data_IF_912108337830
#
_entry.id   IF_912108337830
#
_cell.length_a   1.000
_cell.length_b   1.000
_cell.length_c   1.000
_cell.angle_alpha   90.00
_cell.angle_beta   90.00
_cell.angle_gamma   90.00
#
_symmetry.space_group_name_H-M   'P 1'
#
loop_
_entity.id
_entity.type
_entity.pdbx_description
1 polymer ?
#
# COMPACT_ATOMS: atom_id res chain seq x y z
N UNK A 1 37.53 0.46 -17.69
CA UNK A 1 37.68 0.91 -16.14
C UNK A 1 38.73 1.38 -15.49
N UNK A 2 38.76 2.38 -14.80
CA UNK A 2 40.03 3.85 -14.42
C UNK A 2 41.26 2.77 -13.71
N UNK A 3 42.35 1.93 -15.02
CA UNK A 3 43.09 1.77 -14.72
C UNK A 3 44.24 2.72 -15.47
N UNK A 4 44.61 3.15 -14.24
CA UNK A 4 46.27 4.00 -14.60
C UNK A 4 45.60 5.35 -15.31
N UNK A 5 44.84 5.77 -15.92
CA UNK A 5 44.38 7.25 -16.21
C UNK A 5 43.76 8.24 -15.71
N UNK A 6 43.82 9.31 -15.18
CA UNK A 6 42.84 10.32 -14.98
C UNK A 6 42.36 10.76 -15.83
N UNK A 7 42.17 10.39 -16.87
CA UNK A 7 41.33 10.89 -18.19
C UNK A 7 39.72 10.18 -18.07
N UNK A 8 39.48 10.53 -18.62
CA UNK A 8 37.87 10.07 -19.07
C UNK A 8 38.02 9.21 -20.62
N UNK A 9 37.96 8.19 -20.67
CA UNK A 9 38.49 7.82 -22.22
C UNK A 9 37.54 8.09 -23.17
N UNK A 10 37.49 8.12 -24.32
CA UNK A 10 36.93 8.78 -25.67
C UNK A 10 35.57 7.55 -25.64
N UNK A 11 34.55 8.12 -25.95
CA UNK A 11 33.32 7.34 -26.40
C UNK A 11 33.80 5.79 -27.45
N UNK A 12 34.78 6.46 -28.43
CA UNK A 12 35.15 5.04 -29.58
C UNK A 12 35.78 4.30 -28.61
N UNK A 13 36.89 3.88 -27.51
CA UNK A 13 37.38 3.12 -26.86
C UNK A 13 36.12 2.24 -25.68
N UNK A 14 35.22 2.97 -25.86
CA UNK A 14 34.00 2.23 -24.72
C UNK A 14 32.93 1.56 -25.61
N UNK A 15 32.57 2.13 -26.87
CA UNK A 15 31.84 1.63 -27.82
C UNK A 15 31.58 0.33 -27.65
N UNK A 16 32.40 -0.89 -27.67
CA UNK A 16 32.87 -1.69 -27.90
C UNK A 16 32.17 -2.60 -26.61
N UNK A 17 32.41 -2.03 -25.17
CA UNK A 17 32.45 -2.53 -23.98
C UNK A 17 30.97 -2.92 -23.51
N UNK A 18 30.68 -3.64 -22.54
CA UNK A 18 29.45 -4.23 -22.02
C UNK A 18 28.37 -2.68 -21.44
N UNK A 19 27.32 -3.10 -21.54
CA UNK A 19 26.50 -1.97 -20.94
C UNK A 19 26.85 -1.51 -19.57
N UNK A 20 27.40 -2.71 -18.70
CA UNK A 20 27.50 -2.13 -17.34
C UNK A 20 29.07 -1.07 -17.46
N UNK A 21 30.02 -1.67 -18.29
CA UNK A 21 31.12 -0.28 -18.43
C UNK A 21 30.68 1.03 -19.04
N UNK A 22 29.97 1.12 -19.96
CA UNK A 22 29.15 2.19 -20.34
C UNK A 22 28.32 3.19 -19.46
N UNK A 23 27.74 2.37 -18.40
CA UNK A 23 27.50 3.30 -17.97
C UNK A 23 27.95 3.81 -16.84
N UNK A 24 29.30 3.05 -16.13
CA UNK A 24 29.71 3.85 -15.74
C UNK A 24 30.69 4.67 -16.25
N UNK A 25 31.36 4.50 -17.73
CA UNK A 25 31.70 5.66 -17.97
C UNK A 25 30.80 6.89 -17.92
N UNK A 26 28.96 6.81 -18.12
CA UNK A 26 28.55 7.48 -18.43
C UNK A 26 28.62 8.81 -16.59
N UNK A 27 29.22 7.69 -15.51
CA UNK A 27 28.74 8.46 -14.32
C UNK A 27 30.33 8.94 -14.10
N UNK A 28 31.42 8.96 -14.88
CA UNK A 28 32.61 9.42 -14.62
C UNK A 28 33.29 10.21 -13.85
N UNK A 29 32.67 11.59 -13.95
CA UNK A 29 32.67 12.35 -12.99
C UNK A 29 32.45 12.42 -11.22
N UNK A 30 31.67 11.10 -11.29
CA UNK A 30 31.55 10.56 -9.93
C UNK A 30 32.09 10.03 -9.50
N UNK A 31 33.13 9.18 -10.26
CA UNK A 31 33.74 8.19 -10.06
C UNK A 31 35.27 8.27 -9.45
N UNK A 32 35.44 7.93 -8.59
CA UNK A 32 37.13 8.01 -8.19
C UNK A 32 37.50 6.88 -7.33
N UNK A 33 38.88 6.70 -7.15
CA UNK A 33 39.77 5.17 -7.00
C UNK A 33 40.18 5.97 -5.28
N UNK A 34 40.01 5.03 -4.01
CA UNK A 34 40.14 5.13 -3.04
C UNK A 34 40.76 3.89 -2.57
N UNK A 35 42.25 3.61 -2.25
CA UNK A 35 42.88 2.61 -1.50
C UNK A 35 42.04 1.35 -2.53
N UNK A 36 42.58 1.48 -4.00
CA UNK A 36 42.07 0.80 -5.07
C UNK A 36 40.99 0.34 -5.54
N UNK A 37 40.31 0.78 -4.62
CA UNK A 37 38.62 0.23 -4.93
C UNK A 37 38.06 1.56 -5.70
N UNK A 38 37.39 1.02 -6.42
CA UNK A 38 36.58 2.14 -7.40
C UNK A 38 34.93 2.67 -6.74
N UNK A 39 35.01 3.92 -6.06
CA UNK A 39 34.18 4.83 -5.81
C UNK A 39 33.26 5.49 -6.01
N UNK A 40 31.96 5.77 -5.97
CA UNK A 40 31.20 6.50 -6.59
C UNK A 40 30.50 8.07 -5.50
N UNK A 41 30.71 9.15 -5.58
CA UNK A 41 29.98 9.99 -4.59
C UNK A 41 28.94 10.42 -5.53
N UNK A 42 27.71 10.34 -4.24
CA UNK A 42 26.26 10.75 -5.23
C UNK A 42 25.96 11.59 -4.32
N UNK A 43 25.39 13.02 -5.20
CA UNK A 43 24.89 14.37 -3.85
C UNK A 43 23.14 14.00 -4.49
N UNK A 44 22.53 14.68 -3.20
CA UNK A 44 21.19 14.39 -3.09
C UNK A 44 20.72 16.22 -3.93
N UNK A 45 19.48 15.84 -4.97
CA UNK A 45 19.91 17.43 -5.74
C UNK A 45 19.52 18.52 -5.40
N UNK A 46 19.22 18.65 -3.87
CA UNK A 46 19.66 19.79 -2.82
C UNK A 46 20.58 19.87 -2.21
N UNK A 47 21.63 19.33 -2.71
CA UNK A 47 23.24 19.62 -2.02
C UNK A 47 23.54 19.55 -0.59
N UNK A 48 22.13 19.19 0.29
CA UNK A 48 21.87 18.43 1.82
C UNK A 48 22.68 17.52 2.21
N UNK A 49 22.59 16.30 1.14
CA UNK A 49 23.39 14.75 1.67
C UNK A 49 24.51 14.32 0.38
N UNK A 50 25.43 14.15 0.88
CA UNK A 50 26.70 13.79 -0.29
C UNK A 50 26.67 11.68 0.92
N UNK A 51 26.74 10.89 -0.51
CA UNK A 51 27.20 9.16 0.07
C UNK A 51 28.13 8.50 -0.91
N UNK A 52 29.22 8.19 -0.43
CA UNK A 52 30.23 7.30 -0.63
C UNK A 52 30.08 6.31 -0.78
N UNK A 53 29.58 5.70 -2.37
CA UNK A 53 29.29 4.19 -2.48
C UNK A 53 29.97 3.57 -2.95
N UNK A 54 30.68 2.19 -2.77
CA UNK A 54 31.38 1.34 -3.30
C UNK A 54 30.91 0.63 -4.62
N UNK A 55 31.49 0.56 -5.46
CA UNK A 55 31.18 -0.18 -6.51
C UNK A 55 31.18 -1.31 -6.71
N UNK A 56 30.17 -2.30 -6.71
CA UNK A 56 30.04 -3.87 -6.15
C UNK A 56 30.45 -4.30 -7.71
N UNK A 57 31.36 -5.52 -7.57
CA UNK A 57 31.65 -6.09 -8.66
C UNK A 57 30.49 -7.15 -8.68
N UNK A 58 30.25 -8.08 -9.67
CA UNK A 58 28.89 -8.95 -10.09
C UNK A 58 29.09 -10.10 -9.04
N UNK A 59 30.13 -10.85 -8.76
CA UNK A 59 30.62 -11.63 -7.83
C UNK A 59 29.91 -11.69 -6.51
N UNK A 60 30.11 -10.34 -6.01
CA UNK A 60 29.65 -10.10 -4.58
C UNK A 60 28.01 -9.27 -4.36
N UNK A 61 27.21 -9.31 -6.03
CA UNK A 61 26.26 -8.90 -5.51
C UNK A 61 25.08 -9.34 -4.31
N UNK A 62 25.00 -10.55 -4.67
CA UNK A 62 24.79 -11.74 -4.15
C UNK A 62 24.42 -11.85 -2.28
N UNK A 63 25.83 -11.22 -2.19
CA UNK A 63 26.05 -11.44 -0.69
C UNK A 63 25.64 -10.24 -0.22
N UNK A 64 25.67 -9.26 -0.56
CA UNK A 64 25.51 -7.86 -0.26
C UNK A 64 23.50 -7.77 -0.38
N UNK A 65 23.08 -8.14 -1.28
CA UNK A 65 21.85 -8.56 -1.31
C UNK A 65 20.98 -9.23 -0.73
N UNK A 66 21.51 -10.44 0.16
CA UNK A 66 21.22 -11.38 1.31
C UNK A 66 21.27 -10.47 2.44
N UNK A 67 22.61 -9.96 2.70
CA UNK A 67 22.71 -9.15 4.12
C UNK A 67 21.77 -7.91 4.22
N UNK A 68 21.64 -7.44 2.88
CA UNK A 68 20.66 -5.93 3.17
C UNK A 68 19.21 -6.60 2.69
N UNK A 69 18.82 -7.74 2.66
CA UNK A 69 17.47 -8.41 2.45
C UNK A 69 17.28 -8.55 3.80
N UNK A 70 18.04 -9.52 4.45
CA UNK A 70 17.60 -10.44 5.72
C UNK A 70 18.18 -9.80 6.64
N UNK A 71 17.08 -8.72 7.31
CA UNK A 71 17.66 -8.03 8.28
C UNK A 71 18.54 -8.40 9.64
N UNK A 72 19.31 -8.19 10.40
CA UNK A 72 19.67 -8.83 11.30
C UNK A 72 18.89 -9.49 12.56
N UNK A 73 17.88 -8.94 12.18
CA UNK A 73 16.30 -9.35 13.30
C UNK A 73 15.78 -11.00 12.74
N UNK A 74 15.87 -11.39 11.32
CA UNK A 74 15.54 -12.24 10.60
C UNK A 74 13.79 -12.00 10.18
N UNK A 75 14.01 -10.34 9.94
CA UNK A 75 13.12 -9.98 9.01
C UNK A 75 13.41 -9.32 8.05
N UNK A 76 12.42 -10.05 6.90
CA UNK A 76 13.28 -9.49 5.19
C UNK A 76 12.49 -8.08 4.91
N UNK A 77 13.28 -7.79 4.28
CA UNK A 77 13.60 -5.80 4.20
C UNK A 77 12.43 -6.52 2.67
N UNK A 78 11.74 -5.68 2.28
CA UNK A 78 10.71 -5.23 0.95
C UNK A 78 11.29 -4.34 -0.04
N UNK A 79 11.43 -4.48 -1.00
CA UNK A 79 11.91 -3.52 -2.15
C UNK A 79 12.72 -2.04 -1.59
N UNK A 80 11.76 -1.63 -0.76
CA UNK A 80 11.92 0.10 -1.23
C UNK A 80 13.07 0.27 0.16
N UNK A 81 12.97 -0.65 0.98
CA UNK A 81 13.67 -0.85 2.04
C UNK A 81 14.90 -1.14 2.19
N UNK A 82 15.32 -2.36 1.00
CA UNK A 82 16.25 -2.69 0.86
C UNK A 82 17.36 -2.08 -0.14
N UNK A 83 16.66 -1.74 -1.07
CA UNK A 83 17.15 -0.33 -1.63
C UNK A 83 17.80 0.71 -1.09
N UNK A 84 16.78 1.27 -0.27
CA UNK A 84 17.31 2.22 0.55
C UNK A 84 19.05 1.71 1.46
N UNK A 85 18.79 0.72 2.26
CA UNK A 85 19.83 0.64 2.85
C UNK A 85 21.19 0.33 1.68
N UNK A 86 20.96 -0.72 0.86
CA UNK A 86 21.77 -1.15 0.05
C UNK A 86 22.54 0.23 -0.61
N UNK A 87 21.96 1.32 -0.88
CA UNK A 87 22.14 2.41 -1.52
C UNK A 87 22.88 3.36 -0.49
N UNK A 88 22.98 3.03 0.95
CA UNK A 88 23.83 3.81 1.54
C UNK A 88 25.71 3.57 1.40
N UNK A 89 25.97 2.66 1.58
CA UNK A 89 27.13 2.13 0.88
C UNK A 89 27.59 1.31 -0.23
N UNK A 90 26.38 1.25 -1.13
CA UNK A 90 26.85 0.00 -2.36
C UNK A 90 25.98 1.03 -3.26
N UNK A 91 26.64 0.46 -4.77
CA UNK A 91 26.46 0.75 -6.32
C UNK A 91 27.05 0.08 -7.09
N UNK A 92 25.86 -0.23 -8.18
CA UNK A 92 26.20 -1.65 -9.27
C UNK A 92 25.35 -1.20 -10.00
N UNK A 93 25.60 -1.56 -11.39
CA UNK A 93 25.00 -1.46 -12.55
C UNK A 93 23.90 -2.34 -12.44
N UNK A 94 21.94 -1.95 -12.75
CA UNK A 94 21.17 -2.42 -12.33
C UNK A 94 20.53 -2.92 -11.45
N UNK A 95 20.98 -2.20 -9.94
CA UNK A 95 21.34 -2.54 -8.61
C UNK A 95 19.52 -2.46 -8.09
N UNK A 96 18.65 -1.77 -8.67
CA UNK A 96 17.23 -1.83 -8.50
C UNK A 96 16.62 -3.24 -9.02
N UNK A 97 17.05 -3.18 -10.17
CA UNK A 97 16.20 -4.60 -11.06
C UNK A 97 16.73 -6.07 -9.75
N UNK A 98 17.91 -6.23 -9.97
CA UNK A 98 18.71 -7.01 -8.76
C UNK A 98 18.32 -7.30 -7.43
N UNK A 99 17.73 -6.32 -6.49
CA UNK A 99 17.34 -5.72 -5.52
C UNK A 99 15.59 -6.22 -5.52
N UNK A 100 14.74 -5.85 -6.86
CA UNK A 100 13.30 -6.36 -7.02
C UNK A 100 13.36 -7.57 -7.35
N UNK A 101 14.31 -8.47 -8.16
CA UNK A 101 14.32 -10.03 -8.48
C UNK A 101 14.82 -10.62 -6.93
N UNK A 102 15.96 -10.29 -6.23
CA UNK A 102 15.65 -11.01 -5.05
C UNK A 102 14.55 -10.99 -3.69
N UNK A 103 13.87 -9.87 -4.04
CA UNK A 103 12.77 -9.48 -3.03
C UNK A 103 11.32 -10.29 -3.67
N UNK A 104 11.26 -10.67 -4.86
CA UNK A 104 10.50 -11.34 -5.69
C UNK A 104 10.66 -13.21 -5.55
N UNK A 105 12.21 -13.61 -5.79
CA UNK A 105 12.50 -14.91 -5.68
C UNK A 105 12.50 -15.08 -4.37
N UNK A 106 12.29 -14.51 -3.53
CA UNK A 106 12.92 -14.78 -2.06
C UNK A 106 11.17 -15.41 -1.42
N UNK A 107 11.76 -16.87 -1.16
CA UNK A 107 10.60 -18.04 -0.53
C UNK A 107 9.78 -17.54 1.01
N UNK A 108 11.08 -16.57 1.52
CA UNK A 108 10.06 -16.49 3.21
C UNK A 108 9.21 -15.21 2.43
N UNK A 109 9.24 -14.00 1.73
CA UNK A 109 8.74 -12.86 1.23
C UNK A 109 7.65 -13.51 0.59
N UNK A 110 7.52 -14.42 -0.38
CA UNK A 110 6.73 -15.27 -1.06
C UNK A 110 5.54 -15.74 -0.25
N UNK A 111 5.69 -16.42 0.68
CA UNK A 111 5.15 -17.23 1.81
C UNK A 111 4.25 -16.02 2.56
N UNK A 112 4.43 -15.08 3.02
CA UNK A 112 3.77 -14.25 3.87
C UNK A 112 2.98 -13.21 2.78
N UNK A 113 3.53 -12.94 1.62
CA UNK A 113 1.97 -12.05 0.26
C UNK A 113 1.22 -12.95 0.48
N UNK A 114 0.70 -13.94 1.65
CA UNK A 114 -0.63 -15.18 1.30
C UNK A 114 -0.73 -15.38 -0.74
N UNK A 115 -1.60 -16.62 -1.09
CA UNK A 115 -2.27 -16.02 -2.27
C UNK A 115 -3.02 -15.02 -2.15
N UNK A 116 -2.86 -14.24 -3.23
CA UNK A 116 -3.38 -12.82 -3.41
C UNK A 116 -4.87 -13.59 -2.78
N UNK A 117 -5.40 -13.16 -2.14
CA UNK A 117 -6.86 -12.95 -1.40
C UNK A 117 -7.51 -12.29 -2.61
N UNK A 118 -8.37 -12.83 -2.95
CA UNK A 118 -9.46 -12.45 -4.51
C UNK A 118 -10.02 -11.29 -3.55
N UNK A 119 -9.34 -10.15 -2.47
CA UNK A 119 -9.76 -9.04 -2.12
C UNK A 119 -9.99 -8.07 -2.96
N UNK A 120 -9.72 -8.05 -4.51
CA UNK A 120 -9.97 -7.36 -5.84
C UNK A 120 -10.72 -7.87 -6.93
N UNK A 121 -11.60 -9.16 -6.51
CA UNK A 121 -12.73 -9.48 -7.23
C UNK A 121 -13.77 -8.76 -6.85
N UNK A 122 -14.77 -8.07 -8.37
CA UNK A 122 -15.81 -7.22 -8.12
C UNK A 122 -16.64 -8.50 -6.96
N UNK A 123 -17.98 -7.84 -6.67
CA UNK A 123 -18.31 -8.59 -5.83
C UNK A 123 -19.22 -9.51 -6.22
N UNK A 124 -19.32 -9.05 -7.83
CA UNK A 124 -19.52 -10.52 -8.73
C UNK A 124 -18.52 -11.25 -8.98
N UNK A 125 -17.49 -11.96 -8.03
CA UNK A 125 -16.41 -12.98 -8.56
C UNK A 125 -15.50 -12.64 -9.83
N UNK A 126 -16.15 -12.23 -10.62
CA UNK A 126 -15.65 -11.57 -12.18
C UNK A 126 -14.89 -10.63 -12.38
N UNK A 127 -14.00 -10.33 -13.66
CA UNK A 127 -13.88 -9.21 -13.69
C UNK A 127 -14.99 -7.93 -14.40
N UNK A 128 -15.30 -6.71 -14.66
CA UNK A 128 -16.23 -6.41 -15.73
C UNK A 128 -16.06 -6.73 -17.24
N UNK A 129 -14.23 -7.31 -17.35
CA UNK A 129 -14.29 -7.45 -19.63
C UNK A 129 -14.66 -9.50 -19.30
N UNK A 130 -14.94 -9.77 -18.00
CA UNK A 130 -15.52 -11.22 -18.27
C UNK A 130 -17.17 -11.01 -18.22
N UNK A 131 -17.59 -9.72 -17.18
CA UNK A 131 -18.99 -10.07 -17.09
C UNK A 131 -19.74 -9.57 -18.63
N UNK A 132 -19.00 -8.57 -19.11
CA UNK A 132 -19.45 -7.54 -20.24
C UNK A 132 -19.11 -8.09 -21.68
N UNK A 133 -18.01 -8.91 -21.48
CA UNK A 133 -17.24 -9.17 -23.02
C UNK A 133 -16.91 -10.61 -23.51
N UNK A 134 -17.30 -11.44 -22.15
CA UNK A 134 -17.17 -12.99 -21.74
C UNK A 134 -15.17 -12.66 -22.54
N UNK A 135 -14.23 -11.90 -22.06
CA UNK A 135 -13.09 -11.82 -22.78
C UNK A 135 -12.48 -11.21 -21.12
N UNK A 136 -11.54 -12.60 -21.32
CA UNK A 136 -10.15 -12.45 -20.34
C UNK A 136 -9.12 -11.73 -20.61
N UNK A 137 -9.24 -10.29 -19.96
CA UNK A 137 -8.10 -8.98 -20.24
C UNK A 137 -6.82 -9.67 -20.46
N UNK A 138 -5.96 -9.69 -21.62
CA UNK A 138 -4.53 -10.38 -21.31
C UNK A 138 -3.66 -9.34 -20.81
N UNK A 139 -2.88 -9.83 -20.29
CA UNK A 139 -1.44 -8.99 -19.27
C UNK A 139 -0.43 -8.87 -20.07
N UNK A 140 0.28 -8.04 -19.87
CA UNK A 140 1.32 -7.81 -20.89
C UNK A 140 2.60 -8.47 -21.26
N UNK A 141 2.32 -9.74 -19.74
CA UNK A 141 2.86 -11.17 -20.08
C UNK A 141 2.40 -12.46 -21.27
N UNK A 142 1.27 -12.28 -21.05
CA UNK A 142 -0.06 -12.92 -21.72
C UNK A 142 1.06 -12.52 -23.31
N UNK A 143 0.84 -11.16 -23.74
CA UNK A 143 1.04 -10.93 -24.98
C UNK A 143 2.41 -11.33 -25.41
N UNK A 144 3.34 -11.00 -24.20
CA UNK A 144 4.78 -11.20 -24.95
C UNK A 144 5.27 -12.94 -24.43
N UNK A 145 4.59 -13.46 -23.70
CA UNK A 145 5.46 -15.13 -23.79
C UNK A 145 4.06 -16.05 -24.02
N UNK A 146 2.43 -15.46 -24.28
CA UNK A 146 1.82 -16.74 -24.66
C UNK A 146 1.12 -16.79 -23.24
N UNK A 147 -0.16 -17.75 -23.32
CA UNK A 147 -0.74 -18.64 -22.15
C UNK A 147 -0.17 -20.04 -22.52
N UNK A 148 -0.31 -20.46 -21.68
CA UNK A 148 -0.59 -22.14 -21.33
C UNK A 148 -1.21 -22.57 -22.49
N UNK A 149 -1.02 -23.93 -23.23
CA UNK A 149 -2.22 -24.56 -24.03
C UNK A 149 -3.10 -24.83 -23.08
N UNK A 150 -3.28 -25.27 -21.96
CA UNK A 150 -3.86 -26.17 -21.49
C UNK A 150 -5.61 -25.14 -20.80
N UNK A 151 -5.23 -23.95 -21.64
CA UNK A 151 -7.09 -22.98 -21.22
C UNK A 151 -7.46 -23.47 -22.71
N UNK A 152 -8.82 -23.62 -22.61
CA UNK A 152 -9.87 -24.10 -23.83
C UNK A 152 -9.89 -23.03 -24.45
N UNK A 153 -8.85 -23.07 -25.83
CA UNK A 153 -9.13 -21.98 -26.80
C UNK A 153 -10.30 -22.00 -27.58
N UNK A 154 -11.36 -21.62 -27.07
CA UNK A 154 -12.56 -21.29 -27.95
C UNK A 154 -13.27 -20.23 -27.59
N UNK A 155 -13.32 -18.63 -27.51
CA UNK A 155 -15.02 -18.11 -27.24
C UNK A 155 -15.91 -18.18 -28.19
N UNK A 156 -16.97 -19.60 -27.87
CA UNK A 156 -18.40 -19.69 -28.23
C UNK A 156 -18.79 -18.67 -27.33
N UNK A 157 -18.66 -17.66 -28.40
CA UNK A 157 -19.91 -16.57 -27.91
C UNK A 157 -21.47 -17.13 -28.40
N UNK A 158 -21.20 -17.80 -27.50
CA UNK A 158 -22.83 -18.23 -27.80
C UNK A 158 -23.54 -17.12 -26.95
N UNK A 159 -24.81 -16.44 -26.79
CA UNK A 159 -25.59 -15.30 -26.05
C UNK A 159 -25.68 -15.96 -25.27
N UNK A 160 -26.41 -17.09 -24.69
CA UNK A 160 -26.74 -17.80 -23.51
C UNK A 160 -25.68 -18.40 -22.64
N UNK A 161 -24.15 -18.49 -22.98
CA UNK A 161 -23.23 -17.93 -22.21
C UNK A 161 -23.03 -16.77 -21.54
N UNK A 162 -23.41 -15.52 -22.05
CA UNK A 162 -23.20 -14.42 -21.67
C UNK A 162 -24.29 -13.97 -20.70
N UNK A 163 -25.44 -14.26 -21.11
CA UNK A 163 -26.58 -14.21 -20.29
C UNK A 163 -26.42 -14.84 -19.07
N UNK A 164 -25.54 -16.62 -18.37
CA UNK A 164 -25.21 -17.20 -17.56
C UNK A 164 -24.55 -16.42 -17.02
N UNK A 165 -23.64 -15.81 -17.34
CA UNK A 165 -22.47 -15.12 -16.91
C UNK A 165 -23.20 -13.69 -16.06
N UNK A 166 -24.18 -13.04 -16.48
CA UNK A 166 -24.74 -12.15 -16.10
C UNK A 166 -25.93 -12.44 -15.02
N UNK A 167 -26.47 -13.43 -15.43
CA UNK A 167 -27.55 -14.05 -14.10
C UNK A 167 -26.62 -14.49 -12.97
N UNK A 168 -25.69 -15.35 -13.17
CA UNK A 168 -24.65 -15.80 -11.98
C UNK A 168 -23.97 -14.62 -11.27
N UNK A 169 -23.38 -13.29 -12.30
CA UNK A 169 -23.03 -12.57 -11.95
C UNK A 169 -23.69 -11.53 -10.71
N UNK A 170 -25.15 -11.43 -10.88
CA UNK A 170 -26.65 -10.72 -10.31
C UNK A 170 -27.03 -11.26 -9.05
N UNK A 171 -27.36 -12.99 -9.37
CA UNK A 171 -26.88 -13.24 -7.90
C UNK A 171 -26.13 -13.20 -6.73
N UNK A 172 -24.77 -13.04 -7.33
CA UNK A 172 -23.55 -13.11 -6.47
C UNK A 172 -23.74 -11.63 -5.56
N UNK A 173 -24.08 -10.55 -6.45
CA UNK A 173 -24.50 -9.44 -6.11
C UNK A 173 -25.35 -9.36 -4.73
N UNK A 174 -26.53 -9.53 -4.96
CA UNK A 174 -27.70 -10.07 -3.87
C UNK A 174 -27.20 -10.58 -2.73
N UNK A 175 -26.65 -12.03 -3.22
CA UNK A 175 -26.22 -12.74 -1.75
C UNK A 175 -25.37 -12.36 -0.97
N UNK A 176 -24.37 -11.51 -1.76
CA UNK A 176 -23.19 -10.55 -1.16
C UNK A 176 -24.00 -9.12 -0.52
N UNK A 177 -25.21 -8.56 -1.06
CA UNK A 177 -25.88 -7.63 -0.65
C UNK A 177 -26.67 -8.20 0.66
N UNK A 178 -27.28 -8.90 0.71
CA UNK A 178 -27.69 -10.15 1.99
C UNK A 178 -26.56 -9.86 3.37
N UNK A 179 -25.90 -11.07 2.79
CA UNK A 179 -24.39 -11.29 4.15
C UNK A 179 -23.87 -9.70 4.75
N UNK A 180 -24.09 -8.87 3.55
CA UNK A 180 -23.24 -7.46 3.93
C UNK A 180 -24.57 -6.93 4.87
N UNK A 181 -25.54 -7.14 4.72
CA UNK A 181 -26.51 -6.51 5.78
C UNK A 181 -26.78 -7.20 6.87
N UNK A 182 -27.09 -8.58 6.83
CA UNK A 182 -26.77 -9.29 8.46
C UNK A 182 -25.67 -9.12 8.83
N UNK A 183 -24.31 -8.79 8.34
CA UNK A 183 -23.39 -8.56 8.87
C UNK A 183 -22.89 -6.85 9.72
N UNK A 184 -24.31 -6.41 9.19
CA UNK A 184 -24.02 -4.77 9.59
C UNK A 184 -25.38 -4.52 10.49
N UNK A 185 -26.28 -5.47 10.50
CA UNK A 185 -27.49 -5.98 11.78
C UNK A 185 -27.02 -5.72 13.01
N UNK A 186 -25.83 -7.40 12.88
CA UNK A 186 -25.66 -8.10 13.86
C UNK A 186 -24.37 -7.18 14.81
N UNK A 187 -23.91 -6.11 14.20
CA UNK A 187 -23.40 -4.81 15.09
C UNK A 187 -23.52 -4.10 15.17
N UNK A 188 -24.93 -3.78 14.58
CA UNK A 188 -25.90 -2.47 15.21
C UNK A 188 -26.20 -2.86 16.63
N UNK A 189 -25.23 -1.47 17.48
CA UNK A 189 -25.36 -1.83 18.85
C UNK A 189 -26.74 -0.88 19.17
N UNK A 190 -27.99 -1.89 20.51
CA UNK A 190 -28.71 -1.28 20.67
C UNK A 190 -28.92 -0.53 22.18
N UNK A 191 -28.38 0.82 21.93
CA UNK A 191 -28.53 2.05 22.80
C UNK A 191 -29.65 2.91 22.30
N UNK A 192 -30.43 2.81 23.95
CA UNK A 192 -31.75 3.33 23.65
C UNK A 192 -31.56 4.83 24.40
N UNK A 193 -31.76 5.92 24.21
CA UNK A 193 -32.16 7.06 25.11
C UNK A 193 -33.19 7.90 25.00
N UNK A 194 -32.93 8.16 26.11
CA UNK A 194 -34.49 8.88 26.58
C UNK A 194 -34.46 10.31 26.59
N UNK A 195 -35.41 11.06 26.62
CA UNK A 195 -35.23 12.64 26.78
C UNK A 195 -34.80 12.91 27.83
N UNK A 196 -33.88 13.70 28.35
CA UNK A 196 -32.96 14.28 29.67
C UNK A 196 -31.46 13.61 29.52
N UNK A 197 -31.37 12.32 28.93
CA UNK A 197 -30.31 11.92 29.30
C UNK A 197 -29.19 12.68 28.52
N UNK A 198 -27.32 12.22 29.52
CA UNK A 198 -26.26 12.90 29.29
C UNK A 198 -25.93 11.95 28.22
N UNK A 199 -25.44 12.42 26.99
CA UNK A 199 -24.34 11.92 26.29
C UNK A 199 -23.13 12.28 25.61
N UNK A 200 -22.11 11.35 25.17
CA UNK A 200 -20.82 12.27 24.65
C UNK A 200 -21.25 12.10 23.06
N UNK A 201 -21.23 13.00 22.44
CA UNK A 201 -21.27 13.39 21.11
C UNK A 201 -20.20 12.83 19.76
N UNK A 202 -20.07 12.11 19.17
CA UNK A 202 -18.46 12.01 17.87
C UNK A 202 -18.94 12.90 16.57
N UNK A 203 -17.46 13.95 17.09
CA UNK A 203 -17.43 14.79 16.62
C UNK A 203 -15.72 14.75 15.79
N UNK A 204 -15.70 14.07 14.52
CA UNK A 204 -14.10 13.99 14.25
C UNK A 204 -13.78 15.54 13.37
N UNK A 205 -14.60 16.40 13.71
CA UNK A 205 -13.97 17.85 12.91
C UNK A 205 -12.43 17.76 13.35
N UNK A 206 -11.19 17.87 12.06
CA UNK A 206 -10.20 18.06 12.04
C UNK A 206 -9.63 19.47 12.62
N UNK A 207 -8.57 19.76 13.85
CA UNK A 207 -8.53 21.26 14.27
C UNK A 207 -7.44 21.77 13.96
N UNK A 208 -6.85 22.57 12.99
CA UNK A 208 -5.54 22.98 12.49
C UNK A 208 -4.69 23.28 13.95
N UNK A 209 -3.70 22.82 14.02
CA UNK A 209 -2.78 23.11 14.64
C UNK A 209 -2.49 21.95 15.72
N UNK A 210 -3.30 20.53 15.33
CA UNK A 210 -3.22 19.13 16.43
C UNK A 210 -3.04 18.68 15.14
N UNK A 211 -2.18 17.53 15.76
CA UNK A 211 -1.69 16.01 14.82
C UNK A 211 -3.29 15.27 14.70
N UNK A 212 -3.78 14.69 13.74
CA UNK A 212 -4.99 13.63 14.12
C UNK A 212 -4.86 12.59 15.20
N UNK A 213 -3.64 12.29 16.05
CA UNK A 213 -3.63 11.30 16.67
C UNK A 213 -4.15 11.51 17.98
N UNK A 214 -3.65 12.94 18.05
CA UNK A 214 -3.91 13.16 19.82
C UNK A 214 -5.76 14.34 20.02
N UNK A 215 -5.97 14.59 18.78
CA UNK A 215 -7.44 15.05 18.88
C UNK A 215 -8.34 13.87 19.85
N UNK A 216 -9.08 14.43 20.76
CA UNK A 216 -10.34 14.31 21.29
C UNK A 216 -11.37 14.28 20.29
N UNK A 217 -11.99 13.28 19.45
CA UNK A 217 -13.07 13.41 19.01
C UNK A 217 -15.08 12.95 19.66
N UNK A 218 -14.59 13.13 20.42
CA UNK A 218 -15.67 12.48 21.45
C UNK A 218 -15.93 14.03 22.49
N UNK A 219 -16.84 14.69 22.06
CA UNK A 219 -17.56 16.42 22.60
C UNK A 219 -18.18 15.68 23.33
N UNK A 220 -18.60 16.81 24.76
CA UNK A 220 -20.02 16.37 25.98
C UNK A 220 -19.47 16.94 27.12
N UNK A 221 -19.96 16.76 28.43
CA UNK A 221 -22.04 15.71 28.00
C UNK A 221 -22.88 16.75 26.87
N UNK A 222 -23.46 16.17 26.17
CA UNK A 222 -25.16 17.13 25.52
C UNK A 222 -25.83 16.19 26.47
N UNK A 223 -27.55 17.12 26.31
CA UNK A 223 -28.72 16.70 26.87
C UNK A 223 -29.40 16.04 25.58
N UNK A 224 -30.14 14.75 25.87
CA UNK A 224 -30.96 14.85 24.57
C UNK A 224 -32.44 15.21 24.78
N UNK A 225 -32.52 16.01 23.78
CA UNK A 225 -33.45 17.02 23.92
C UNK A 225 -34.78 16.30 23.36
N UNK A 226 -34.81 15.27 22.11
CA UNK A 226 -36.10 14.96 21.71
C UNK A 226 -35.61 13.96 21.24
N UNK A 227 -36.21 12.54 21.36
CA UNK A 227 -36.59 11.53 19.69
C UNK A 227 -36.72 11.87 18.62
N UNK A 228 -36.32 11.95 17.56
CA UNK A 228 -36.78 11.92 16.64
C UNK A 228 -36.89 10.46 15.75
N UNK A 229 -36.56 9.68 15.86
CA UNK A 229 -36.82 8.47 15.35
C UNK A 229 -36.09 7.53 16.50
N UNK A 230 -35.80 6.09 16.36
CA UNK A 230 -34.61 4.85 17.19
C UNK A 230 -33.58 5.25 16.97
N UNK A 231 -33.21 5.82 15.91
CA UNK A 231 -32.06 6.19 14.91
C UNK A 231 -31.01 7.27 15.12
N UNK A 232 -32.16 8.42 15.17
CA UNK A 232 -32.02 9.96 15.85
C UNK A 232 -32.81 10.49 16.25
N UNK A 233 -31.21 11.25 17.57
CA UNK A 233 -31.75 12.25 18.23
C UNK A 233 -31.40 13.73 17.94
N UNK A 234 -31.93 14.45 18.50
CA UNK A 234 -31.90 15.67 18.68
C UNK A 234 -31.27 15.88 20.07
N UNK A 235 -29.33 16.41 19.88
CA UNK A 235 -29.17 16.91 21.12
C UNK A 235 -28.65 18.17 21.42
N UNK A 236 -28.36 18.80 22.84
CA UNK A 236 -28.06 20.03 22.65
C UNK A 236 -27.01 20.43 24.11
N UNK A 237 -26.43 21.36 23.87
CA UNK A 237 -25.27 20.58 25.07
C UNK A 237 -25.27 21.95 26.15
N UNK A 238 -26.01 22.73 25.98
CA UNK A 238 -26.01 24.08 27.00
C UNK A 238 -27.98 24.47 26.31
N UNK A 239 -28.74 25.12 27.61
CA UNK A 239 -30.03 25.79 27.13
C UNK A 239 -29.87 26.80 26.02
N UNK A 240 -28.78 27.74 25.84
CA UNK A 240 -27.96 28.38 24.65
C UNK A 240 -27.85 28.14 23.67
N UNK A 241 -27.12 27.36 23.46
CA UNK A 241 -26.96 26.45 22.16
C UNK A 241 -27.76 26.12 21.37
N UNK A 242 -27.58 25.82 20.12
CA UNK A 242 -28.25 26.17 18.92
C UNK A 242 -28.40 24.31 18.86
N UNK A 243 -29.50 23.00 19.08
CA UNK A 243 -29.07 22.15 18.86
C UNK A 243 -28.73 20.99 17.74
N UNK A 244 -28.55 19.86 17.90
CA UNK A 244 -27.64 19.20 16.83
C UNK A 244 -28.89 17.98 16.72
N UNK A 245 -28.79 17.47 15.40
CA UNK A 245 -29.88 16.10 14.81
C UNK A 245 -28.47 15.38 14.63
N UNK A 246 -28.71 14.22 15.34
CA UNK A 246 -27.27 13.16 15.16
C UNK A 246 -27.52 12.12 15.28
N UNK A 247 -27.41 10.87 14.09
CA UNK A 247 -27.14 9.46 14.44
C UNK A 247 -27.40 9.34 15.44
N UNK A 248 -27.78 7.39 15.96
CA UNK A 248 -27.47 6.98 17.39
C UNK A 248 -25.87 6.31 17.13
N UNK A 249 -25.15 5.58 16.37
CA UNK A 249 -23.66 5.43 16.34
C UNK A 249 -22.61 7.05 16.72
N UNK A 250 -23.28 7.75 16.75
CA UNK A 250 -22.46 9.45 17.21
C UNK A 250 -22.70 9.47 18.61
N UNK A 251 -23.20 8.85 19.02
CA UNK A 251 -23.72 9.15 20.82
C UNK A 251 -22.95 8.22 21.42
N UNK A 252 -23.06 8.26 22.84
CA UNK A 252 -22.57 7.75 23.60
C UNK A 252 -22.59 7.79 24.86
N UNK A 253 -23.38 6.78 25.86
CA UNK A 253 -23.86 6.70 27.49
C UNK A 253 -22.54 8.16 28.48
N UNK A 254 -23.24 9.04 28.36
CA UNK A 254 -22.18 9.44 29.40
C UNK A 254 -22.53 9.23 30.72
N UNK A 255 -21.48 8.60 31.57
CA UNK A 255 -20.86 8.24 32.70
C UNK A 255 -20.15 9.06 33.48
N UNK A 256 -21.08 9.86 34.55
CA UNK A 256 -20.47 10.62 35.62
C UNK A 256 -19.15 9.75 36.26
N UNK A 257 -17.87 10.17 36.14
CA UNK A 257 -16.62 9.75 37.06
C UNK A 257 -17.28 10.77 38.60
N UNK A 258 -17.20 10.12 39.54
CA UNK A 258 -17.45 10.59 40.51
C UNK A 258 -15.90 10.58 40.80
N UNK A 259 -15.78 12.01 40.69
CA UNK A 259 -14.18 12.28 41.56
C UNK A 259 -15.06 13.01 42.82
N UNK A 260 -15.58 12.36 43.75
CA UNK A 260 -15.65 12.84 45.57
C UNK A 260 -15.49 11.56 45.81
N UNK A 261 -13.94 11.56 45.92
CA UNK A 261 -12.57 10.59 47.06
C UNK A 261 -12.14 11.73 47.21
N UNK A 262 -11.50 12.37 48.35
CA UNK A 262 -10.56 13.41 48.78
C UNK A 262 -9.27 12.38 48.27
#
# INVERSE_FOLDING_TARGET
MKLNSAARPSWQEIAHESPATKRYWALWNSLYLKDGVLCRKWESNDGGFYRRQLILPNFRIQEVLRETHDNTNGRHFGVMKTLRKTRERFYWDRLRADVEKCCWECQACGARKGPKTEQGKSVTGRTPAETFSNRTLRFPCDILFGRPRDTPSSPTNSEARLESVQASAGEQVELSREQMKIRYDSRATDHHFKEGDLVWMYNPKRRRGLSPKLQQNWEGPYTVVKKLNDVVYRVQRSPNAKPKVIHINRVAPYRATDHNSI
#
